data_IF_929725210476
#
_entry.id   IF_929725210476
#
_cell.length_a   1.000
_cell.length_b   1.000
_cell.length_c   1.000
_cell.angle_alpha   90.00
_cell.angle_beta   90.00
_cell.angle_gamma   90.00
#
_symmetry.space_group_name_H-M   'P 1'
#
loop_
_entity.id
_entity.type
_entity.pdbx_description
1 polymer ?
#
# COMPACT_ATOMS: atom_id res chain seq x y z
N UNK A 1 3.54 7.34 -17.11
CA UNK A 1 4.57 7.55 -17.89
C UNK A 1 5.41 8.87 -16.78
N UNK A 2 4.47 10.30 -16.78
CA UNK A 2 4.84 11.47 -16.47
C UNK A 2 5.01 11.21 -14.62
N UNK A 3 4.02 10.17 -13.75
CA UNK A 3 3.98 9.76 -12.94
C UNK A 3 5.12 9.46 -11.98
N UNK A 4 5.61 8.53 -13.03
CA UNK A 4 6.27 7.43 -12.39
C UNK A 4 7.86 8.46 -12.64
N UNK A 5 8.27 9.33 -13.62
CA UNK A 5 9.42 10.17 -13.60
C UNK A 5 9.76 10.78 -12.30
N UNK A 6 8.33 11.58 -12.07
CA UNK A 6 8.42 12.48 -10.71
C UNK A 6 8.48 11.91 -9.16
N UNK A 7 8.00 10.44 -9.18
CA UNK A 7 8.36 9.51 -8.26
C UNK A 7 10.17 9.20 -7.82
N UNK A 8 10.53 9.31 -9.22
CA UNK A 8 12.10 8.45 -9.19
C UNK A 8 13.23 9.89 -9.01
N UNK A 9 12.60 11.14 -9.28
CA UNK A 9 13.05 12.60 -9.45
C UNK A 9 12.84 12.90 -7.68
N UNK A 10 12.21 12.65 -7.03
CA UNK A 10 11.65 12.71 -5.95
C UNK A 10 12.49 11.88 -4.81
N UNK A 11 12.45 10.51 -5.01
CA UNK A 11 13.95 9.75 -4.14
C UNK A 11 15.42 10.38 -5.19
N UNK A 12 15.29 10.76 -5.67
CA UNK A 12 17.15 11.18 -6.36
C UNK A 12 17.33 12.54 -5.12
N UNK A 13 16.08 13.13 -5.34
CA UNK A 13 16.59 14.57 -4.29
C UNK A 13 16.85 14.38 -3.16
N UNK A 14 16.20 12.78 -2.47
CA UNK A 14 15.78 12.60 -0.98
C UNK A 14 17.52 12.14 -0.84
N UNK A 15 17.92 11.70 -1.78
CA UNK A 15 19.35 10.87 -1.53
C UNK A 15 20.47 12.14 -2.08
N UNK A 16 20.38 12.77 -2.23
CA UNK A 16 21.76 13.77 -2.88
C UNK A 16 21.31 14.76 -1.30
N UNK A 17 20.89 14.76 -0.68
CA UNK A 17 20.59 15.23 0.49
C UNK A 17 21.55 14.64 2.02
N UNK A 18 21.66 13.44 1.61
CA UNK A 18 22.10 12.52 2.84
C UNK A 18 23.60 12.26 2.60
N UNK A 19 24.16 12.66 1.24
CA UNK A 19 25.48 12.35 1.08
C UNK A 19 26.41 13.88 2.19
N UNK A 20 25.51 14.62 2.05
CA UNK A 20 26.53 15.86 2.68
C UNK A 20 26.47 15.93 4.26
N UNK A 21 26.13 15.17 4.94
CA UNK A 21 26.12 15.23 6.15
C UNK A 21 27.17 14.09 6.81
N UNK A 22 27.67 13.27 5.90
CA UNK A 22 28.75 12.13 6.19
C UNK A 22 30.06 12.19 6.10
N UNK A 23 30.40 13.41 5.94
CA UNK A 23 31.99 13.57 5.69
C UNK A 23 32.84 14.60 6.73
N UNK A 24 31.95 14.54 8.43
CA UNK A 24 32.60 15.88 9.01
C UNK A 24 32.87 14.56 10.31
N UNK A 25 32.17 13.38 10.65
CA UNK A 25 32.49 12.72 12.04
C UNK A 25 32.85 11.33 11.69
N UNK A 26 34.33 11.39 10.87
CA UNK A 26 35.03 10.18 11.10
C UNK A 26 36.43 10.54 12.16
N UNK A 27 35.86 10.30 13.75
CA UNK A 27 36.28 10.28 14.87
C UNK A 27 35.96 9.11 15.88
N UNK A 28 35.79 8.64 15.73
CA UNK A 28 36.06 7.53 17.14
C UNK A 28 34.73 7.37 18.24
N UNK A 29 33.88 6.34 17.75
CA UNK A 29 33.29 5.67 18.22
C UNK A 29 33.13 3.83 17.79
N UNK A 30 33.06 3.29 18.40
CA UNK A 30 32.44 1.59 18.11
C UNK A 30 30.83 1.96 18.05
N UNK A 31 30.89 2.50 17.44
CA UNK A 31 29.36 2.78 17.18
C UNK A 31 28.37 1.35 16.68
N UNK A 32 28.11 0.66 17.83
CA UNK A 32 27.32 -0.80 17.69
C UNK A 32 26.43 -0.23 16.75
N UNK A 33 26.36 -0.75 15.66
CA UNK A 33 25.11 -0.79 14.16
C UNK A 33 23.58 -1.04 14.60
N UNK A 34 22.90 -0.46 15.36
CA UNK A 34 21.60 -1.06 15.59
C UNK A 34 20.87 -2.19 14.50
N UNK A 35 20.72 -2.69 14.41
CA UNK A 35 19.63 -3.59 13.21
C UNK A 35 18.86 -2.86 12.44
N UNK A 36 17.76 -2.33 11.39
CA UNK A 36 16.91 -1.83 10.91
C UNK A 36 16.06 -2.70 11.50
N UNK A 37 16.27 -3.75 12.31
CA UNK A 37 15.04 -4.70 12.94
C UNK A 37 14.60 -4.66 13.80
N UNK A 38 15.96 -4.00 14.96
CA UNK A 38 16.07 -3.87 16.38
C UNK A 38 16.07 -2.82 16.72
N UNK A 39 14.99 -1.80 16.12
CA UNK A 39 14.46 -0.56 16.75
C UNK A 39 13.34 -0.54 17.83
N UNK A 40 13.50 0.38 18.14
CA UNK A 40 12.46 0.60 19.42
C UNK A 40 11.36 1.69 19.22
N UNK A 41 11.35 2.53 18.34
CA UNK A 41 10.52 3.60 17.75
C UNK A 41 11.06 3.76 16.40
N UNK A 42 9.95 4.21 15.04
CA UNK A 42 10.58 4.57 14.14
C UNK A 42 9.58 5.04 13.39
N UNK A 43 9.10 5.87 12.80
CA UNK A 43 8.49 6.98 12.05
C UNK A 43 8.89 6.63 10.11
N UNK A 44 7.52 6.37 9.45
CA UNK A 44 8.13 5.76 8.53
C UNK A 44 7.25 5.88 7.36
N UNK A 45 7.24 6.18 5.99
CA UNK A 45 6.11 6.67 5.29
C UNK A 45 6.97 5.24 4.13
N UNK A 46 5.47 5.00 3.15
CA UNK A 46 5.59 4.15 2.08
C UNK A 46 4.30 4.65 1.20
N UNK A 47 4.38 3.37 -0.17
CA UNK A 47 4.06 3.64 -1.38
C UNK A 47 3.53 2.65 -1.50
N UNK A 48 2.42 2.06 -2.36
CA UNK A 48 2.31 0.65 -3.40
C UNK A 48 2.62 1.19 -4.82
N UNK A 49 3.64 0.17 -5.24
CA UNK A 49 4.28 0.41 -6.38
C UNK A 49 3.15 0.14 -7.42
N UNK A 50 1.91 -1.48 -7.38
CA UNK A 50 1.07 -1.16 -7.74
C UNK A 50 0.44 -0.56 -8.38
N UNK A 51 0.25 0.53 -7.16
CA UNK A 51 -1.24 1.65 -7.61
C UNK A 51 -0.39 2.47 -8.42
N UNK A 52 0.77 2.84 -8.86
CA UNK A 52 1.55 3.79 -9.90
C UNK A 52 1.47 3.13 -11.61
N UNK A 53 1.86 1.64 -11.37
CA UNK A 53 1.80 1.07 -12.28
C UNK A 53 0.18 1.22 -13.23
N UNK A 54 -0.59 1.23 -12.32
CA UNK A 54 -2.42 1.15 -12.68
C UNK A 54 -3.00 2.74 -13.08
N UNK A 55 -1.75 3.62 -12.52
CA UNK A 55 -2.55 4.82 -12.67
C UNK A 55 -2.85 5.54 -11.98
N UNK A 56 -2.88 5.01 -10.52
CA UNK A 56 -3.63 5.69 -9.37
C UNK A 56 -2.09 5.91 -8.12
N UNK A 57 -2.38 6.50 -7.17
CA UNK A 57 -1.62 6.33 -5.88
C UNK A 57 -1.78 5.83 -4.81
N UNK A 58 -0.73 5.59 -4.09
CA UNK A 58 -0.68 5.36 -2.89
C UNK A 58 0.17 6.31 -1.78
N UNK A 59 -0.17 6.42 -0.64
CA UNK A 59 0.35 7.54 0.13
C UNK A 59 0.31 6.40 1.43
N UNK A 60 1.40 6.02 2.58
CA UNK A 60 1.06 5.84 3.76
C UNK A 60 2.11 6.39 4.91
N UNK A 61 1.86 6.68 6.07
CA UNK A 61 2.42 6.98 7.15
C UNK A 61 2.37 6.19 8.13
N UNK A 62 3.46 5.73 9.04
CA UNK A 62 3.75 4.50 9.37
C UNK A 62 4.40 4.71 11.22
N UNK A 63 4.11 4.86 12.53
CA UNK A 63 4.46 4.31 12.64
C UNK A 63 4.85 3.16 14.17
N UNK A 64 6.16 3.21 14.62
CA UNK A 64 6.52 1.89 14.79
C UNK A 64 6.75 1.71 16.38
N UNK A 65 6.43 0.95 17.41
CA UNK A 65 6.61 0.96 18.60
C UNK A 65 7.43 -0.28 18.89
N UNK A 66 8.27 -0.77 19.19
CA UNK A 66 8.63 -1.88 19.65
C UNK A 66 8.05 -3.30 18.38
N UNK A 67 7.50 -4.13 18.66
CA UNK A 67 7.45 -5.26 17.69
C UNK A 67 5.97 -4.71 16.87
N UNK A 68 4.98 -3.35 17.30
CA UNK A 68 4.32 -3.32 17.13
C UNK A 68 3.70 -1.59 15.80
N UNK A 69 3.07 -1.89 15.15
CA UNK A 69 3.22 -0.98 13.61
C UNK A 69 2.01 -0.18 13.33
N UNK A 70 1.73 1.22 13.79
CA UNK A 70 0.26 1.65 13.04
C UNK A 70 0.49 2.28 12.12
N UNK A 71 -0.02 1.64 10.76
CA UNK A 71 0.06 2.75 9.49
C UNK A 71 -1.77 3.44 9.40
N UNK A 72 -1.31 4.63 9.07
CA UNK A 72 -2.43 5.38 8.64
C UNK A 72 -2.48 5.39 6.52
N UNK A 73 -3.24 4.86 5.51
CA UNK A 73 -2.68 4.81 4.25
C UNK A 73 -3.69 6.00 3.45
N UNK A 74 -3.65 5.79 2.30
CA UNK A 74 -4.98 6.33 1.13
C UNK A 74 -4.26 5.67 -0.22
N UNK A 75 -5.63 5.23 -0.57
CA UNK A 75 -5.09 4.66 -2.16
C UNK A 75 -5.88 6.08 -2.61
N UNK A 76 -5.50 6.39 -4.18
CA UNK A 76 -6.98 6.87 -5.14
C UNK A 76 -6.43 6.46 -6.48
N UNK A 77 -7.51 6.66 -7.46
CA UNK A 77 -7.10 5.77 -8.84
C UNK A 77 -6.83 4.63 -9.13
N UNK A 78 -6.09 4.21 -10.01
CA UNK A 78 -5.97 3.09 -10.61
C UNK A 78 -6.57 2.31 -11.32
N UNK A 79 -7.04 1.98 -12.37
CA UNK A 79 -7.82 1.19 -13.22
C UNK A 79 -7.22 -0.33 -12.90
N UNK A 80 -8.90 -1.28 -12.70
CA UNK A 80 -8.51 -2.33 -12.74
C UNK A 80 -9.40 -3.15 -13.89
N UNK A 81 -8.99 -3.86 -14.59
CA UNK A 81 -9.76 -4.86 -14.67
C UNK A 81 -10.29 -5.71 -13.94
N UNK A 82 -11.76 -5.98 -13.21
CA UNK A 82 -11.84 -6.43 -12.03
C UNK A 82 -12.63 -7.72 -12.62
N UNK A 83 -12.29 -8.68 -12.69
CA UNK A 83 -12.25 -10.02 -13.04
C UNK A 83 -12.68 -10.40 -11.33
N UNK A 84 -14.03 -10.14 -10.81
CA UNK A 84 -14.13 -10.82 -9.69
C UNK A 84 -13.82 -12.74 -9.75
N UNK A 85 -13.23 -13.00 -8.32
CA UNK A 85 -13.14 -14.43 -8.78
C UNK A 85 -13.94 -15.27 -8.56
N UNK A 86 -14.50 -16.18 -9.57
CA UNK A 86 -15.90 -16.62 -9.57
C UNK A 86 -17.09 -16.25 -10.01
N UNK A 87 -17.43 -15.00 -10.76
CA UNK A 87 -17.89 -14.75 -11.71
C UNK A 87 -17.81 -14.58 -13.40
N UNK A 88 -17.93 -15.73 -13.67
CA UNK A 88 -17.60 -15.94 -15.32
C UNK A 88 -18.60 -14.92 -15.77
N UNK A 89 -18.00 -14.32 -16.51
CA UNK A 89 -18.74 -13.36 -17.87
C UNK A 89 -19.50 -11.79 -17.42
N UNK A 90 -19.18 -11.50 -16.37
CA UNK A 90 -19.62 -10.08 -15.86
C UNK A 90 -18.59 -9.16 -16.21
N UNK A 91 -17.17 -9.16 -15.81
CA UNK A 91 -16.18 -8.49 -15.67
C UNK A 91 -15.44 -8.26 -16.39
N UNK A 92 -15.63 -8.59 -17.44
CA UNK A 92 -14.81 -8.18 -19.17
C UNK A 92 -15.36 -6.90 -19.53
N UNK A 93 -17.08 -6.65 -19.12
CA UNK A 93 -17.40 -5.57 -19.20
C UNK A 93 -17.33 -4.32 -18.26
N UNK A 94 -16.60 -4.28 -17.32
CA UNK A 94 -16.53 -3.48 -16.52
C UNK A 94 -14.92 -3.04 -16.21
N UNK A 95 -15.30 -1.57 -15.55
CA UNK A 95 -13.78 -0.87 -15.07
C UNK A 95 -14.05 -0.94 -14.11
N UNK A 96 -13.09 -0.88 -12.60
CA UNK A 96 -13.13 -0.47 -11.35
C UNK A 96 -11.94 0.70 -11.06
N UNK A 97 -12.13 1.78 -10.45
CA UNK A 97 -11.52 2.31 -10.18
C UNK A 97 -11.47 2.95 -9.07
N UNK A 98 -10.35 3.13 -8.25
CA UNK A 98 -10.45 3.51 -6.87
C UNK A 98 -10.44 4.89 -6.99
N UNK A 99 -11.21 5.53 -5.96
CA UNK A 99 -11.39 6.56 -5.46
C UNK A 99 -11.00 6.93 -4.39
N UNK A 100 -10.53 7.88 -3.94
CA UNK A 100 -10.11 8.34 -2.10
C UNK A 100 -10.17 7.09 -1.28
N UNK A 101 -9.62 6.40 -0.57
CA UNK A 101 -9.74 5.62 -0.14
C UNK A 101 -9.11 5.34 1.18
N UNK A 102 -9.44 5.78 2.54
CA UNK A 102 -8.42 5.98 3.44
C UNK A 102 -8.26 4.01 4.08
N UNK A 103 -7.71 4.20 5.08
CA UNK A 103 -6.94 2.47 5.67
C UNK A 103 -6.24 3.03 6.85
N UNK A 104 -6.74 2.18 7.89
CA UNK A 104 -5.61 1.97 8.79
C UNK A 104 -5.23 0.30 8.97
N UNK A 105 -4.20 0.18 9.25
CA UNK A 105 -3.45 -0.94 9.56
C UNK A 105 -2.48 -1.23 11.04
N UNK A 106 -2.50 -2.00 11.57
CA UNK A 106 -2.14 -2.49 12.47
C UNK A 106 -1.27 -3.80 12.29
N UNK A 107 -0.02 -3.95 12.80
CA UNK A 107 1.14 -4.74 12.33
C UNK A 107 2.01 -5.18 13.70
N UNK A 108 2.23 -6.17 13.48
CA UNK A 108 2.90 -7.30 14.80
C UNK A 108 4.22 -7.64 13.80
N UNK A 109 5.17 -7.52 14.16
CA UNK A 109 6.27 -7.83 13.46
C UNK A 109 6.78 -8.85 14.29
N UNK A 110 6.62 -9.92 13.97
CA UNK A 110 6.37 -11.88 14.48
C UNK A 110 8.43 -11.91 14.60
N UNK A 111 9.30 -11.60 13.71
CA UNK A 111 10.37 -11.97 13.62
C UNK A 111 11.03 -10.96 12.49
N UNK A 112 12.39 -10.35 13.21
CA UNK A 112 12.74 -9.14 11.69
C UNK A 112 12.22 -8.19 11.02
N UNK A 113 12.19 -8.65 10.03
CA UNK A 113 11.18 -7.75 9.09
C UNK A 113 9.74 -8.37 8.98
N UNK A 114 9.61 -9.59 9.31
CA UNK A 114 8.30 -10.56 9.25
C UNK A 114 7.24 -10.08 10.17
N UNK A 115 6.49 -9.24 9.66
CA UNK A 115 5.20 -8.60 9.75
C UNK A 115 3.91 -9.42 9.63
N UNK A 116 2.88 -9.72 10.41
CA UNK A 116 1.55 -9.97 10.62
C UNK A 116 0.87 -8.86 10.63
N UNK A 117 -0.36 -8.52 9.97
CA UNK A 117 -1.30 -7.36 9.87
C UNK A 117 -2.57 -7.34 9.98
N UNK A 118 -3.67 -6.67 10.57
CA UNK A 118 -4.71 -6.49 10.72
C UNK A 118 -5.13 -5.50 9.77
N UNK A 119 -6.02 -5.00 9.06
CA UNK A 119 -6.80 -3.63 8.49
C UNK A 119 -8.01 -3.30 8.20
N UNK A 120 -8.92 -2.31 8.67
CA UNK A 120 -9.95 -1.43 8.11
C UNK A 120 -9.51 -0.39 7.18
N UNK A 121 -10.73 -0.56 5.75
CA UNK A 121 -10.30 0.12 5.14
C UNK A 121 -11.36 0.52 4.19
N UNK A 122 -12.01 2.33 4.07
CA UNK A 122 -13.07 2.38 3.55
C UNK A 122 -12.44 2.54 2.03
N UNK A 123 -13.13 1.53 1.51
CA UNK A 123 -13.42 1.87 -0.24
C UNK A 123 -13.86 2.37 -0.50
N UNK A 124 -14.33 3.36 -1.95
CA UNK A 124 -15.14 3.79 -2.68
C UNK A 124 -14.67 3.39 -4.38
N UNK A 125 -15.67 2.62 -4.52
CA UNK A 125 -15.27 1.86 -6.24
C UNK A 125 -15.79 2.80 -7.06
N UNK A 126 -15.26 3.55 -8.30
CA UNK A 126 -16.14 3.66 -9.27
C UNK A 126 -16.23 2.68 -10.60
N UNK A 127 -17.29 1.88 -11.04
CA UNK A 127 -17.76 0.83 -11.72
C UNK A 127 -18.14 1.74 -13.04
N UNK A 128 -17.22 1.25 -14.01
CA UNK A 128 -17.95 1.76 -15.27
C UNK A 128 -17.96 0.51 -16.20
N UNK A 129 -19.49 0.94 -16.77
CA UNK A 129 -19.84 -0.12 -17.58
C UNK A 129 -19.21 0.29 -19.14
N UNK A 130 -18.19 -1.02 -19.86
CA UNK A 130 -17.40 -0.34 -20.98
C UNK A 130 -18.31 -0.18 -22.25
N UNK A 131 -19.45 -0.78 -22.42
CA UNK A 131 -20.17 -0.72 -23.78
C UNK A 131 -21.09 1.10 -23.67
N UNK A 132 -21.58 1.35 -21.80
CA UNK A 132 -22.21 2.38 -22.33
C UNK A 132 -21.40 3.22 -21.81
N UNK A 133 -20.55 3.33 -20.84
CA UNK A 133 -19.49 4.36 -20.31
C UNK A 133 -20.59 5.00 -19.31
N UNK A 134 -21.46 4.81 -18.78
CA UNK A 134 -21.81 4.70 -16.98
C UNK A 134 -21.45 4.10 -15.94
N UNK A 135 -20.73 5.06 -15.31
CA UNK A 135 -20.68 4.97 -13.88
C UNK A 135 -21.43 4.98 -12.62
N UNK A 136 -20.88 3.78 -11.94
CA UNK A 136 -21.94 3.95 -10.39
C UNK A 136 -20.75 3.97 -9.26
N UNK A 137 -20.96 4.56 -8.05
CA UNK A 137 -20.22 4.51 -7.24
C UNK A 137 -20.60 3.57 -6.38
N UNK A 138 -20.13 2.54 -5.26
CA UNK A 138 -20.09 1.38 -4.69
C UNK A 138 -19.07 2.21 -3.52
N UNK A 139 -19.43 1.58 -2.26
CA UNK A 139 -18.68 1.77 -0.93
C UNK A 139 -19.02 0.59 -0.30
N UNK A 140 -17.48 0.36 0.19
CA UNK A 140 -17.16 -0.39 0.68
C UNK A 140 -16.40 -0.51 2.24
N UNK A 141 -17.04 -1.05 3.30
CA UNK A 141 -15.90 -1.37 4.16
C UNK A 141 -15.16 -2.87 4.22
N UNK A 142 -13.78 -2.47 4.17
CA UNK A 142 -12.76 -3.60 3.76
C UNK A 142 -12.38 -4.05 4.99
N UNK A 143 -12.34 -5.39 5.49
CA UNK A 143 -11.25 -6.15 6.88
C UNK A 143 -10.85 -6.68 6.38
N UNK A 144 -9.27 -7.18 7.13
CA UNK A 144 -9.24 -8.39 6.82
C UNK A 144 -7.28 -8.58 7.53
N UNK A 145 -7.01 -9.58 6.89
CA UNK A 145 -5.29 -9.22 7.88
C UNK A 145 -4.17 -9.73 6.04
N UNK A 146 -3.24 -9.81 6.63
CA UNK A 146 -1.96 -9.83 6.09
C UNK A 146 -0.69 -10.63 6.64
N UNK A 147 0.30 -11.01 6.10
CA UNK A 147 1.43 -10.93 5.90
C UNK A 147 2.60 -10.20 5.32
N UNK A 148 3.58 -9.96 5.61
CA UNK A 148 4.37 -8.91 4.69
C UNK A 148 5.70 -9.20 5.47
N UNK A 149 7.01 -8.93 4.42
CA UNK A 149 8.17 -9.18 4.77
C UNK A 149 9.20 -7.61 4.68
N UNK A 150 9.28 -7.01 5.18
CA UNK A 150 9.84 -5.50 5.09
C UNK A 150 11.51 -5.95 5.17
N UNK A 151 12.41 -5.79 4.20
CA UNK A 151 13.60 -5.92 3.87
C UNK A 151 14.07 -4.79 3.31
N UNK A 152 15.18 -4.27 4.35
CA UNK A 152 16.14 -3.15 4.22
C UNK A 152 17.17 -3.09 3.60
N UNK A 153 16.96 -1.86 2.71
CA UNK A 153 18.47 -1.76 1.84
C UNK A 153 19.11 -0.87 2.40
N UNK A 154 20.15 -0.62 3.01
CA UNK A 154 20.75 0.08 3.59
C UNK A 154 19.80 0.14 5.22
N UNK A 155 19.96 1.21 6.16
CA UNK A 155 19.00 1.34 7.17
C UNK A 155 18.07 2.61 7.31
N UNK A 156 17.62 2.85 6.15
CA UNK A 156 16.19 3.44 6.00
C UNK A 156 15.60 3.29 5.11
N UNK A 157 15.71 3.01 3.46
CA UNK A 157 15.23 2.61 2.43
C UNK A 157 14.61 1.09 3.08
N UNK A 158 13.22 0.43 2.37
CA UNK A 158 13.06 -0.96 2.62
C UNK A 158 11.99 -0.83 1.63
N UNK A 159 12.04 -2.46 0.55
CA UNK A 159 10.94 -3.05 -0.01
C UNK A 159 10.52 -3.96 1.14
N UNK A 160 8.82 -3.73 0.78
CA UNK A 160 8.31 -4.66 1.67
C UNK A 160 7.12 -5.80 0.43
N UNK A 161 7.14 -6.73 0.01
CA UNK A 161 6.15 -7.60 -0.44
C UNK A 161 5.65 -8.52 0.36
N UNK A 162 3.97 -7.93 0.19
CA UNK A 162 3.36 -9.23 1.18
C UNK A 162 2.11 -9.53 0.45
N UNK A 163 1.23 -10.48 1.13
CA UNK A 163 -0.10 -10.77 0.73
C UNK A 163 -1.09 -10.19 1.61
N UNK A 164 -2.27 -9.94 1.05
CA UNK A 164 -3.45 -9.94 2.39
C UNK A 164 -4.85 -10.23 1.48
N UNK A 165 -6.03 -10.55 2.31
CA UNK A 165 -7.22 -11.14 2.22
C UNK A 165 -8.15 -9.99 2.59
N UNK A 166 -8.90 -9.19 1.56
CA UNK A 166 -9.84 -8.80 2.16
C UNK A 166 -10.89 -9.20 2.68
N UNK A 167 -11.78 -8.90 3.29
CA UNK A 167 -12.95 -9.65 3.42
C UNK A 167 -14.25 -8.00 3.70
N UNK A 168 -14.97 -8.17 2.80
CA UNK A 168 -16.28 -7.40 2.84
C UNK A 168 -18.01 -7.72 2.65
N UNK A 169 -18.62 -6.80 3.13
CA UNK A 169 -19.99 -7.47 2.78
C UNK A 169 -20.24 -7.09 1.10
N UNK A 170 -20.92 -8.35 0.53
CA UNK A 170 -21.58 -7.95 -0.88
C UNK A 170 -22.55 -6.84 -0.89
N UNK A 171 -21.64 -6.46 -2.40
CA UNK A 171 -22.38 -5.18 -2.65
C UNK A 171 -22.43 -5.19 -4.01
N UNK A 172 -23.77 -4.54 -5.00
CA UNK A 172 -23.99 -4.79 -6.07
C UNK A 172 -24.13 -3.02 -6.74
N UNK A 173 -23.98 -2.84 -8.06
CA UNK A 173 -24.81 -1.89 -8.87
C UNK A 173 -24.69 -2.37 -10.05
N UNK A 174 -26.57 -1.96 -10.33
CA UNK A 174 -27.30 -2.14 -11.07
C UNK A 174 -27.22 -1.44 -12.23
N UNK A 175 -26.63 -1.83 -13.73
CA UNK A 175 -26.57 -1.23 -15.44
C UNK A 175 -27.42 -1.18 -15.83
N UNK A 176 -29.13 -1.44 -15.79
CA UNK A 176 -30.15 -1.98 -17.01
C UNK A 176 -30.62 -2.86 -16.16
N UNK A 177 -30.38 -4.19 -17.45
CA UNK A 177 -30.33 -5.03 -17.53
C UNK A 177 -28.84 -6.05 -16.88
N UNK A 178 -27.96 -5.43 -16.66
CA UNK A 178 -26.59 -6.01 -15.97
C UNK A 178 -26.50 -5.56 -14.63
N UNK A 179 -25.66 -6.73 -13.63
CA UNK A 179 -25.61 -6.11 -12.43
C UNK A 179 -23.69 -7.18 -11.94
N UNK A 180 -23.25 -5.45 -11.52
CA UNK A 180 -21.92 -5.81 -11.06
C UNK A 180 -21.81 -6.07 -10.08
N UNK A 181 -21.23 -6.68 -9.13
CA UNK A 181 -20.89 -7.39 -7.59
C UNK A 181 -19.87 -7.19 -7.37
N UNK A 182 -19.58 -6.48 -6.26
CA UNK A 182 -17.96 -6.75 -5.96
C UNK A 182 -18.09 -8.54 -4.89
N UNK A 183 -16.32 -8.71 -4.97
CA UNK A 183 -16.48 -9.88 -4.29
C UNK A 183 -16.15 -9.36 -2.78
N UNK A 184 -17.14 -10.96 -2.21
CA UNK A 184 -16.67 -10.52 -0.87
C UNK A 184 -15.49 -10.96 -0.37
N UNK A 185 -14.62 -11.59 -0.81
CA UNK A 185 -13.47 -11.84 -0.72
C UNK A 185 -12.25 -12.27 -1.83
N UNK A 186 -11.22 -11.31 -1.23
CA UNK A 186 -10.63 -11.05 -2.61
C UNK A 186 -8.96 -10.96 -2.00
N UNK A 187 -8.11 -11.97 -2.65
CA UNK A 187 -6.60 -11.81 -2.41
C UNK A 187 -5.87 -11.12 -3.49
N UNK A 188 -4.97 -10.39 -2.31
CA UNK A 188 -4.23 -9.32 -3.23
C UNK A 188 -2.40 -9.60 -2.89
N UNK A 189 -1.68 -9.37 -3.83
CA UNK A 189 -0.49 -9.56 -3.41
C UNK A 189 -0.17 -7.71 -3.43
N UNK A 190 0.94 -7.54 -2.43
CA UNK A 190 1.31 -6.06 -2.50
C UNK A 190 2.63 -6.15 -2.23
N UNK A 191 3.28 -4.78 -3.12
CA UNK A 191 4.43 -4.83 -2.96
C UNK A 191 4.32 -2.95 -2.72
N UNK A 192 5.18 -2.87 -1.19
CA UNK A 192 5.48 -1.18 -0.87
C UNK A 192 6.84 -0.87 -1.07
N UNK A 193 7.16 0.45 -1.40
CA UNK A 193 8.49 0.69 -1.08
C UNK A 193 8.21 1.55 0.24
N UNK A 194 9.10 1.71 0.88
CA UNK A 194 9.43 2.77 1.98
C UNK A 194 10.83 3.30 2.84
N UNK A 195 10.20 4.13 3.04
CA UNK A 195 11.44 5.03 3.98
C UNK A 195 11.05 5.47 5.46
N UNK A 196 12.36 4.92 6.28
CA UNK A 196 12.06 5.16 7.07
C UNK A 196 13.03 6.66 7.67
N UNK A 197 11.74 7.46 8.10
CA UNK A 197 12.53 9.22 8.45
C UNK A 197 13.40 9.33 9.64
N UNK A 198 12.80 8.54 11.00
CA UNK A 198 13.30 8.64 11.81
C UNK A 198 13.19 7.41 12.82
N UNK A 199 14.53 6.79 13.51
CA UNK A 199 14.35 5.77 14.67
C UNK A 199 15.36 6.24 15.71
N UNK A 200 14.91 5.26 16.72
CA UNK A 200 15.77 5.09 18.11
C UNK A 200 15.55 3.32 18.65
#
# INVERSE_FOLDING_TARGET
MKNMIMLIALFYLLSINIQGQTDSVSKAANEIKVSPYEISQAFEIESLVPMFITGGYHFGIGYRYNQFRLRLSVINGGTYNAEPAGLKNSSSDFKRYYKTSPGIFLGYNVWKGLEIYTYLESHTFSIEQKATGIKKDIHSADFGGGISYQYFIGDYFYVQPGAHIYLRKEKEANFGSTVYRIPTTDLSLVLRLGFRLWSI
#
